data_IF_406116700556
#
_entry.id   IF_406116700556
#
_cell.length_a   1.000
_cell.length_b   1.000
_cell.length_c   1.000
_cell.angle_alpha   90.00
_cell.angle_beta   90.00
_cell.angle_gamma   90.00
#
_symmetry.space_group_name_H-M   'P 1'
#
loop_
_entity.id
_entity.type
_entity.pdbx_description
1 polymer ?
#
# COMPACT_ATOMS: atom_id res chain seq x y z
N UNK A 1 -33.86 -6.96 16.12
CA UNK A 1 -33.13 -6.52 14.95
C UNK A 1 -31.40 -6.62 15.72
N UNK A 2 -30.69 -7.50 14.96
CA UNK A 2 -29.19 -7.51 15.79
C UNK A 2 -28.42 -6.60 15.94
N UNK A 3 -28.51 -5.59 15.94
CA UNK A 3 -28.23 -3.88 16.12
C UNK A 3 -28.79 -4.30 18.06
N UNK A 4 -29.06 -4.58 18.32
CA UNK A 4 -29.52 -4.88 20.28
C UNK A 4 -28.69 -5.66 20.62
N UNK A 5 -28.18 -6.65 20.34
CA UNK A 5 -27.13 -7.72 20.44
C UNK A 5 -26.02 -7.34 20.80
N UNK A 6 -25.70 -5.91 20.42
CA UNK A 6 -24.66 -5.36 20.14
C UNK A 6 -24.31 -4.50 21.77
N UNK A 7 -23.35 -5.27 22.60
CA UNK A 7 -23.45 -4.53 24.10
C UNK A 7 -21.91 -3.90 24.02
N UNK A 8 -22.19 -2.48 24.74
CA UNK A 8 -20.49 -2.13 25.00
C UNK A 8 -19.45 -2.60 26.04
N UNK A 9 -19.97 -3.58 26.82
CA UNK A 9 -19.47 -4.02 27.86
C UNK A 9 -18.71 -5.24 27.20
N UNK A 10 -19.38 -5.99 26.34
CA UNK A 10 -18.90 -7.28 25.42
C UNK A 10 -17.35 -6.64 24.59
N UNK A 11 -17.91 -5.93 23.82
CA UNK A 11 -17.04 -5.43 23.04
C UNK A 11 -16.17 -4.58 23.59
N UNK A 12 -16.07 -4.02 24.73
CA UNK A 12 -15.13 -3.35 25.34
C UNK A 12 -14.24 -4.77 25.56
N UNK A 13 -14.50 -5.90 26.41
CA UNK A 13 -13.76 -6.98 26.65
C UNK A 13 -12.85 -7.30 25.45
N UNK A 14 -13.39 -7.66 24.20
CA UNK A 14 -13.07 -7.95 23.18
C UNK A 14 -11.64 -6.70 22.52
N UNK A 15 -12.02 -5.82 22.64
CA UNK A 15 -10.52 -4.63 22.16
C UNK A 15 -9.96 -4.76 23.42
N UNK A 16 -10.00 -4.87 24.86
CA UNK A 16 -8.80 -4.87 25.86
C UNK A 16 -7.98 -5.88 25.71
N UNK A 17 -9.00 -7.29 25.14
CA UNK A 17 -7.88 -8.60 25.11
C UNK A 17 -7.26 -8.44 24.08
N UNK A 18 -7.98 -8.15 22.95
CA UNK A 18 -6.92 -7.98 21.26
C UNK A 18 -6.08 -6.61 21.52
N UNK A 19 -6.04 -5.73 22.48
CA UNK A 19 -5.22 -4.86 22.48
C UNK A 19 -4.51 -4.90 23.66
N UNK A 20 -3.43 -5.86 23.86
CA UNK A 20 -2.65 -6.26 25.04
C UNK A 20 -1.74 -6.52 24.61
N UNK A 21 -1.07 -6.17 25.45
CA UNK A 21 1.04 -6.85 25.12
C UNK A 21 1.01 -7.50 24.67
N UNK A 22 0.75 -8.88 24.88
CA UNK A 22 0.59 -10.38 24.93
C UNK A 22 0.77 -10.64 23.14
N UNK A 23 -0.28 -10.05 22.51
CA UNK A 23 -0.69 -9.90 21.35
C UNK A 23 0.08 -8.80 20.57
N UNK A 24 1.14 -8.23 21.19
CA UNK A 24 2.45 -7.84 20.01
C UNK A 24 1.99 -6.99 18.73
N UNK A 25 0.67 -6.09 18.53
CA UNK A 25 0.27 -5.82 17.78
C UNK A 25 -0.22 -6.32 16.91
N UNK A 26 -0.13 -8.14 16.42
CA UNK A 26 -0.82 -8.78 15.73
C UNK A 26 -0.64 -8.54 14.21
N UNK A 27 0.71 -8.04 13.79
CA UNK A 27 1.02 -8.47 13.15
C UNK A 27 0.80 -9.82 12.08
N UNK A 28 0.75 -9.65 10.59
CA UNK A 28 0.33 -10.97 9.95
C UNK A 28 1.86 -11.98 9.96
N UNK A 29 1.98 -13.37 10.24
CA UNK A 29 2.85 -14.10 10.46
C UNK A 29 3.57 -13.92 11.15
N UNK A 30 2.82 -13.12 12.61
CA UNK A 30 3.90 -13.27 13.94
C UNK A 30 2.72 -14.20 14.77
N UNK A 31 3.77 -14.36 16.11
CA UNK A 31 3.42 -15.03 17.11
C UNK A 31 2.17 -14.61 17.74
N UNK A 32 1.79 -13.07 17.51
CA UNK A 32 0.91 -12.09 18.05
C UNK A 32 0.07 -12.31 17.40
N UNK A 33 0.04 -12.54 15.96
CA UNK A 33 -0.53 -12.58 14.69
C UNK A 33 -1.72 -13.77 15.16
N UNK A 34 -1.27 -14.74 15.13
CA UNK A 34 -1.47 -15.83 15.69
C UNK A 34 -2.00 -16.71 16.75
N UNK A 35 -2.17 -15.40 17.89
CA UNK A 35 -2.61 -15.78 19.17
C UNK A 35 -3.82 -15.03 18.78
N UNK A 36 -4.26 -13.81 17.97
CA UNK A 36 -5.27 -12.98 17.54
C UNK A 36 -6.14 -14.53 16.78
N UNK A 37 -5.69 -14.98 16.04
CA UNK A 37 -6.63 -15.63 15.21
C UNK A 37 -7.32 -16.95 15.89
N UNK A 38 -6.13 -17.75 16.85
CA UNK A 38 -6.43 -18.68 17.82
C UNK A 38 -7.94 -17.84 19.23
N UNK A 39 -7.96 -16.50 19.04
CA UNK A 39 -8.90 -15.93 19.91
C UNK A 39 -10.45 -15.73 19.46
N UNK A 40 -9.77 -15.33 17.70
CA UNK A 40 -11.11 -15.31 17.43
C UNK A 40 -11.98 -16.88 17.18
N UNK A 41 -10.97 -17.46 16.66
CA UNK A 41 -11.50 -19.09 16.22
C UNK A 41 -12.12 -19.43 17.70
N UNK A 42 -11.92 -19.35 18.92
CA UNK A 42 -12.57 -19.64 19.58
C UNK A 42 -13.88 -19.05 20.34
N UNK A 43 -14.13 -17.78 19.61
CA UNK A 43 -14.74 -16.98 20.07
C UNK A 43 -16.02 -16.98 19.02
N UNK A 44 -15.91 -17.95 17.83
CA UNK A 44 -16.60 -18.44 16.99
C UNK A 44 -17.09 -19.60 17.19
N UNK A 45 -16.09 -20.39 18.14
CA UNK A 45 -17.10 -21.96 18.49
C UNK A 45 -18.11 -21.44 19.69
N UNK A 46 -17.34 -20.68 20.62
CA UNK A 46 -17.88 -20.30 21.69
C UNK A 46 -19.54 -19.80 21.12
N UNK A 47 -19.52 -19.25 20.41
CA UNK A 47 -20.90 -18.65 19.38
C UNK A 47 -21.81 -19.94 18.34
N UNK A 48 -21.31 -20.95 18.94
CA UNK A 48 -22.03 -22.20 18.06
C UNK A 48 -21.67 -22.30 16.51
N UNK A 49 -21.06 -21.22 16.00
CA UNK A 49 -20.21 -21.22 14.37
C UNK A 49 -19.96 -22.48 14.09
N UNK A 50 -20.10 -22.98 12.66
CA UNK A 50 -19.36 -24.01 12.50
C UNK A 50 -18.37 -23.81 11.45
N UNK A 51 -17.57 -24.29 11.54
CA UNK A 51 -15.90 -23.98 11.12
C UNK A 51 -15.99 -24.14 9.37
N UNK A 52 -15.51 -23.40 8.49
CA UNK A 52 -15.74 -23.08 7.15
C UNK A 52 -14.52 -22.65 6.41
N UNK A 53 -13.32 -22.77 7.59
CA UNK A 53 -11.87 -22.83 6.62
C UNK A 53 -11.37 -24.12 6.30
N UNK A 54 -10.07 -24.19 5.93
CA UNK A 54 -9.58 -25.26 5.66
C UNK A 54 -9.43 -26.68 6.33
N UNK A 55 -9.48 -27.54 5.93
CA UNK A 55 -9.86 -29.28 6.42
C UNK A 55 -10.65 -28.93 7.79
N UNK A 56 -12.26 -27.97 7.25
CA UNK A 56 -12.85 -28.32 8.85
C UNK A 56 -12.57 -27.16 10.19
N UNK A 57 -11.76 -26.46 10.22
CA UNK A 57 -11.05 -25.67 10.78
C UNK A 57 -11.82 -24.45 11.08
N UNK A 58 -11.43 -23.36 11.68
CA UNK A 58 -12.05 -21.53 11.08
C UNK A 58 -10.93 -21.03 10.45
N UNK A 59 -9.85 -21.59 9.66
CA UNK A 59 -8.80 -21.19 9.48
C UNK A 59 -8.43 -21.40 7.91
N UNK A 60 -7.68 -20.09 7.20
CA UNK A 60 -7.38 -20.40 5.83
C UNK A 60 -5.87 -19.87 5.72
N UNK A 61 -5.20 -21.16 4.88
CA UNK A 61 -3.51 -20.79 4.94
C UNK A 61 -3.40 -19.93 4.14
N UNK A 62 -3.05 -18.50 4.56
CA UNK A 62 -2.53 -17.45 3.45
C UNK A 62 -1.19 -17.09 3.01
N UNK A 63 -0.63 -17.99 2.28
CA UNK A 63 1.17 -17.88 1.89
C UNK A 63 1.55 -15.74 2.26
N UNK A 64 2.53 -15.79 2.87
CA UNK A 64 2.84 -14.42 2.79
C UNK A 64 4.19 -14.42 2.78
N UNK A 65 4.65 -13.70 1.40
CA UNK A 65 6.13 -12.69 1.46
C UNK A 65 6.79 -11.84 2.17
N UNK A 66 7.66 -12.11 2.88
CA UNK A 66 7.89 -10.99 4.03
C UNK A 66 9.38 -9.93 2.92
N UNK A 67 9.35 -8.72 2.45
CA UNK A 67 10.29 -8.28 1.56
C UNK A 67 11.51 -7.55 2.55
N UNK A 68 12.72 -7.47 3.19
CA UNK A 68 13.36 -6.46 3.37
C UNK A 68 14.55 -5.51 2.95
N UNK A 69 14.28 -4.49 2.85
CA UNK A 69 15.03 -3.75 2.23
C UNK A 69 16.80 -3.80 2.86
N UNK A 70 17.51 -4.45 2.06
CA UNK A 70 18.79 -4.32 2.88
C UNK A 70 19.35 -2.49 3.61
N UNK A 71 20.00 -2.26 4.41
CA UNK A 71 20.30 -1.28 5.17
C UNK A 71 21.10 -0.42 4.67
N UNK A 72 22.00 -0.96 3.62
CA UNK A 72 22.61 -0.22 2.34
C UNK A 72 22.35 0.05 1.33
N UNK A 73 20.89 -0.09 1.01
CA UNK A 73 20.19 0.45 0.10
C UNK A 73 21.04 2.34 -0.43
N UNK A 74 20.68 2.01 -1.39
CA UNK A 74 20.92 4.02 -2.03
C UNK A 74 20.12 4.18 -3.49
N UNK A 75 19.56 5.02 -3.95
CA UNK A 75 19.02 5.18 -5.05
C UNK A 75 20.40 5.94 -5.94
N UNK A 76 21.24 5.60 -6.51
CA UNK A 76 21.25 6.91 -7.52
C UNK A 76 21.28 7.15 -8.88
N UNK A 77 21.25 8.43 -9.27
CA UNK A 77 21.21 9.12 -10.55
C UNK A 77 22.06 10.10 -10.75
N UNK A 78 22.22 10.16 -12.31
CA UNK A 78 23.25 11.44 -12.59
C UNK A 78 23.19 12.61 -11.28
N UNK A 79 24.39 12.86 -10.74
CA UNK A 79 24.75 13.66 -10.16
C UNK A 79 24.31 13.91 -9.10
N UNK A 80 23.35 12.74 -7.95
CA UNK A 80 22.90 12.67 -6.78
C UNK A 80 22.85 11.23 -6.61
N UNK A 81 22.48 10.87 -5.20
CA UNK A 81 22.52 9.92 -4.07
C UNK A 81 21.32 10.07 -3.39
N UNK A 82 20.17 8.95 -2.64
CA UNK A 82 19.37 8.96 -2.21
C UNK A 82 19.58 8.07 -1.40
N UNK A 83 19.56 8.33 0.59
CA UNK A 83 20.02 7.34 1.19
C UNK A 83 18.57 6.55 1.79
N UNK A 84 18.73 5.55 1.85
CA UNK A 84 17.25 4.28 2.43
C UNK A 84 17.02 5.28 3.84
N UNK A 85 15.78 4.97 4.01
CA UNK A 85 14.91 5.92 4.91
C UNK A 85 15.22 7.71 5.50
N UNK A 86 16.37 8.42 4.82
CA UNK A 86 16.51 9.74 4.86
C UNK A 86 15.79 10.54 3.69
N UNK A 87 15.99 9.77 2.72
CA UNK A 87 15.48 10.51 1.24
C UNK A 87 14.80 9.92 0.30
N UNK A 88 14.27 8.36 0.78
CA UNK A 88 13.94 7.42 -0.01
C UNK A 88 13.45 6.22 1.13
N UNK A 89 12.78 5.42 0.60
CA UNK A 89 11.74 4.10 1.07
C UNK A 89 11.54 3.48 -0.32
N UNK A 90 11.91 1.67 -0.33
CA UNK A 90 11.65 0.80 -1.26
C UNK A 90 10.95 -0.26 -0.80
N UNK A 91 10.39 -0.84 -1.84
CA UNK A 91 10.19 -2.38 -1.63
C UNK A 91 10.01 -2.95 -3.51
N UNK A 92 10.57 -3.96 -3.38
CA UNK A 92 9.97 -5.42 -4.16
C UNK A 92 8.69 -5.86 -4.37
N UNK A 93 8.11 -5.27 -5.99
CA UNK A 93 6.67 -5.83 -6.01
C UNK A 93 7.01 -7.14 -6.56
N UNK A 94 8.22 -8.38 -6.76
CA UNK A 94 8.49 -9.23 -7.45
C UNK A 94 8.85 -9.98 -5.99
N UNK A 95 8.91 -11.41 -6.47
CA UNK A 95 9.64 -12.48 -5.23
C UNK A 95 10.57 -13.27 -5.99
N UNK A 96 12.02 -12.37 -5.87
CA UNK A 96 12.85 -12.39 -6.06
C UNK A 96 14.33 -12.72 -4.87
N UNK A 97 15.03 -13.14 -4.51
CA UNK A 97 15.81 -13.44 -3.77
C UNK A 97 16.62 -12.00 -3.36
N UNK A 98 16.87 -11.38 -4.77
CA UNK A 98 17.95 -10.03 -4.86
C UNK A 98 17.03 -9.30 -6.13
N UNK A 99 16.75 -7.97 -5.47
CA UNK A 99 16.44 -7.37 -6.71
C UNK A 99 17.47 -6.12 -7.14
N UNK A 100 17.87 -5.96 -8.23
CA UNK A 100 18.64 -5.43 -7.98
C UNK A 100 18.35 -4.11 -9.64
N UNK A 101 18.09 -2.88 -10.17
CA UNK A 101 17.36 -2.63 -11.29
C UNK A 101 18.41 -1.05 -11.30
N UNK A 102 18.62 -1.23 -13.01
CA UNK A 102 19.65 -0.10 -13.62
C UNK A 102 18.40 0.27 -14.77
N UNK A 103 18.29 1.25 -15.06
CA UNK A 103 17.55 2.09 -16.47
C UNK A 103 17.38 3.47 -16.50
N UNK A 104 17.15 3.89 -17.80
CA UNK A 104 16.92 5.21 -18.27
C UNK A 104 15.28 5.39 -16.97
N UNK A 105 15.43 6.77 -16.59
CA UNK A 105 14.12 7.23 -15.96
C UNK A 105 13.30 8.46 -16.64
N UNK A 106 11.95 8.29 -17.01
CA UNK A 106 11.54 9.17 -17.33
C UNK A 106 10.14 9.80 -16.54
N UNK A 107 9.89 10.79 -16.71
CA UNK A 107 8.62 11.60 -15.85
C UNK A 107 7.81 11.75 -16.47
N UNK A 108 6.43 11.25 -15.73
CA UNK A 108 5.44 10.77 -16.42
C UNK A 108 4.38 11.56 -16.06
N UNK A 109 4.20 12.80 -15.50
CA UNK A 109 3.34 13.68 -14.83
C UNK A 109 2.97 12.54 -13.66
N UNK A 110 0.97 12.55 -13.27
CA UNK A 110 0.91 12.10 -12.92
C UNK A 110 0.57 10.51 -12.41
N UNK A 111 0.96 9.93 -13.75
CA UNK A 111 1.48 8.22 -14.31
C UNK A 111 -0.04 8.03 -14.12
N UNK A 112 -1.24 8.74 -15.29
CA UNK A 112 -2.78 8.37 -14.93
C UNK A 112 -2.90 7.99 -16.74
N UNK A 113 -3.95 7.11 -16.54
CA UNK A 113 -4.06 6.31 -17.87
C UNK A 113 -6.13 6.30 -17.68
N UNK A 114 -6.95 7.06 -17.62
CA UNK A 114 -8.21 7.41 -17.36
C UNK A 114 -9.39 7.86 -18.93
N UNK A 115 -8.84 6.88 -19.38
CA UNK A 115 -10.11 7.04 -20.92
C UNK A 115 -11.31 7.69 -21.07
N UNK A 116 -12.06 7.17 -19.85
CA UNK A 116 -13.06 8.19 -19.76
C UNK A 116 -13.13 9.68 -19.21
N UNK A 117 -12.00 10.26 -18.55
CA UNK A 117 -11.63 11.43 -18.78
C UNK A 117 -10.66 11.99 -19.29
N UNK A 118 -10.10 11.41 -20.76
CA UNK A 118 -9.83 11.49 -22.01
C UNK A 118 -8.38 12.37 -21.39
N UNK A 119 -7.91 11.60 -20.27
CA UNK A 119 -6.66 11.19 -20.03
C UNK A 119 -5.73 10.70 -19.97
N UNK A 120 -4.47 10.81 -20.19
CA UNK A 120 -3.55 9.43 -20.66
C UNK A 120 -2.16 10.47 -20.48
N UNK A 121 -1.68 10.10 -19.43
CA UNK A 121 -0.21 10.68 -19.27
C UNK A 121 1.22 9.82 -19.99
N UNK A 122 0.41 8.89 -20.01
CA UNK A 122 1.91 7.78 -20.99
C UNK A 122 1.58 8.29 -22.61
N UNK A 123 0.56 8.86 -23.01
CA UNK A 123 0.41 9.45 -24.52
C UNK A 123 1.76 9.70 -25.09
N UNK A 124 1.97 8.87 -26.18
CA UNK A 124 3.27 9.23 -26.85
C UNK A 124 4.77 8.88 -26.09
N UNK A 125 4.67 8.55 -24.87
CA UNK A 125 5.84 8.06 -23.53
C UNK A 125 6.34 6.40 -24.06
N UNK A 126 7.52 5.80 -24.40
CA UNK A 126 7.92 5.03 -24.36
C UNK A 126 8.58 4.58 -23.37
N UNK A 127 7.61 4.01 -22.01
CA UNK A 127 8.35 3.65 -20.87
C UNK A 127 8.43 2.35 -20.20
N UNK A 128 8.57 1.36 -21.56
CA UNK A 128 8.52 -0.22 -21.69
C UNK A 128 10.37 -0.14 -20.93
N UNK A 129 10.31 -1.00 -19.77
CA UNK A 129 11.97 -1.21 -19.24
C UNK A 129 12.27 -0.20 -18.67
N UNK A 130 11.83 0.81 -18.37
CA UNK A 130 12.57 2.24 -18.13
C UNK A 130 11.90 2.23 -16.54
N UNK A 131 12.15 3.23 -15.66
CA UNK A 131 12.15 3.70 -14.41
C UNK A 131 11.36 4.94 -14.74
N UNK A 132 9.98 4.83 -14.08
CA UNK A 132 8.69 5.89 -14.26
C UNK A 132 8.52 6.96 -13.20
N UNK A 133 9.14 8.29 -13.37
CA UNK A 133 8.90 9.20 -12.11
C UNK A 133 7.92 9.62 -12.24
N UNK A 134 6.92 9.86 -10.81
CA UNK A 134 5.38 10.22 -10.64
C UNK A 134 4.77 11.20 -9.85
N UNK A 135 4.17 12.24 -10.05
CA UNK A 135 3.68 12.53 -9.05
C UNK A 135 2.70 11.98 -8.11
N UNK A 136 2.65 11.89 -6.44
CA UNK A 136 2.02 11.66 -5.78
C UNK A 136 0.31 12.54 -6.11
N UNK A 137 -0.52 11.92 -5.55
CA UNK A 137 -1.97 12.63 -5.55
C UNK A 137 -2.67 12.71 -7.24
N UNK A 138 -4.01 12.98 -7.18
CA UNK A 138 -4.41 13.51 -8.64
C UNK A 138 -3.95 14.85 -9.10
N UNK A 139 -4.04 15.13 -10.48
CA UNK A 139 -3.63 16.54 -11.11
C UNK A 139 -4.57 17.00 -10.27
N UNK A 140 -4.16 18.84 -10.36
CA UNK A 140 -5.19 19.67 -9.80
C UNK A 140 -6.40 20.39 -10.93
N UNK A 141 -7.34 20.02 -10.58
CA UNK A 141 -8.89 20.88 -11.55
C UNK A 141 -8.57 21.79 -12.10
N UNK A 142 -8.54 22.12 -13.51
CA UNK A 142 -8.51 23.30 -14.06
C UNK A 142 -9.36 23.53 -13.85
N UNK A 143 -9.46 25.23 -14.22
CA UNK A 143 -10.38 26.48 -13.37
C UNK A 143 -11.81 26.33 -14.12
N UNK A 144 -11.82 26.05 -15.20
CA UNK A 144 -12.35 25.50 -16.78
C UNK A 144 -13.27 23.88 -16.42
N UNK A 145 -12.70 22.85 -16.15
CA UNK A 145 -13.04 21.39 -15.71
C UNK A 145 -12.81 21.21 -13.82
N UNK A 146 -13.50 22.67 -13.10
CA UNK A 146 -13.03 22.12 -11.79
C UNK A 146 -13.99 20.55 -11.14
N UNK A 147 -14.21 20.03 -11.82
CA UNK A 147 -15.09 18.36 -11.23
C UNK A 147 -14.02 17.81 -11.82
N UNK A 148 -12.77 17.96 -12.65
CA UNK A 148 -11.89 16.63 -12.98
C UNK A 148 -10.95 16.05 -12.05
N UNK A 149 -10.94 15.21 -12.42
CA UNK A 149 -11.01 13.83 -11.06
C UNK A 149 -11.45 14.76 -9.91
N UNK A 150 -12.88 14.33 -10.01
CA UNK A 150 -13.67 14.99 -8.48
C UNK A 150 -13.27 15.89 -7.96
N UNK A 151 -12.95 16.57 -8.49
CA UNK A 151 -12.27 18.01 -7.81
C UNK A 151 -10.98 18.32 -6.98
N UNK A 152 -11.35 18.74 -5.70
CA UNK A 152 -10.19 18.30 -4.69
C UNK A 152 -10.21 17.01 -3.84
N UNK A 153 -11.22 16.09 -3.76
CA UNK A 153 -11.41 14.59 -3.65
C UNK A 153 -10.15 14.06 -4.22
N UNK A 154 -9.75 13.04 -3.12
CA UNK A 154 -8.92 11.89 -3.45
C UNK A 154 -9.51 10.95 -4.78
N UNK A 155 -8.82 11.04 -5.60
CA UNK A 155 -9.37 9.60 -6.35
C UNK A 155 -8.71 8.37 -6.29
N UNK A 156 -9.45 7.45 -7.07
CA UNK A 156 -8.21 5.87 -6.70
C UNK A 156 -7.23 6.20 -7.54
N UNK A 157 -7.28 7.06 -8.87
CA UNK A 157 -6.32 7.63 -9.31
C UNK A 157 -4.78 8.19 -8.58
N UNK A 158 -5.26 9.13 -7.54
CA UNK A 158 -4.51 10.16 -7.15
C UNK A 158 -3.94 8.81 -6.11
N UNK A 159 -4.15 7.49 -5.80
CA UNK A 159 -3.48 6.31 -5.12
C UNK A 159 -2.48 6.06 -5.31
N UNK A 160 -1.24 5.76 -4.36
CA UNK A 160 0.15 5.36 -4.49
C UNK A 160 -0.35 3.76 -5.28
N UNK A 161 -1.26 2.68 -4.84
CA UNK A 161 -1.57 1.68 -5.46
C UNK A 161 -1.55 1.44 -6.77
N UNK A 162 -2.59 2.57 -7.69
CA UNK A 162 -3.06 3.10 -8.75
C UNK A 162 -1.61 3.02 -9.67
N UNK A 163 -0.98 4.41 -8.66
CA UNK A 163 -0.03 4.59 -9.68
C UNK A 163 1.41 3.53 -9.90
N UNK A 164 1.73 2.24 -8.83
CA UNK A 164 2.36 1.05 -9.06
C UNK A 164 1.96 0.14 -10.48
N UNK A 165 0.27 0.06 -10.18
CA UNK A 165 -0.33 -0.85 -10.80
C UNK A 165 -0.16 0.08 -12.27
N UNK A 166 -0.45 0.85 -12.72
CA UNK A 166 -0.51 1.71 -14.00
C UNK A 166 0.88 1.91 -14.34
N UNK A 167 1.94 1.87 -13.61
CA UNK A 167 3.24 1.90 -14.06
C UNK A 167 4.08 0.33 -14.49
N UNK A 168 3.16 -0.56 -13.99
CA UNK A 168 3.27 -1.98 -14.26
C UNK A 168 3.04 -2.45 -15.50
N UNK A 169 1.20 -2.14 -15.80
CA UNK A 169 0.58 -2.28 -16.79
C UNK A 169 1.10 -2.16 -18.20
N UNK A 170 1.72 -0.92 -18.05
CA UNK A 170 2.57 0.78 -19.03
C UNK A 170 4.13 -0.82 -19.80
N UNK A 171 3.95 -1.43 -19.01
CA UNK A 171 5.81 -2.51 -19.15
C UNK A 171 7.16 -1.49 -18.39
N UNK A 172 6.55 -0.38 -17.14
CA UNK A 172 7.81 0.10 -16.66
C UNK A 172 8.44 -1.30 -15.58
N UNK A 173 10.11 -0.86 -15.63
CA UNK A 173 10.74 -1.63 -14.63
C UNK A 173 10.61 -1.69 -13.15
N UNK A 174 10.26 0.16 -13.08
CA UNK A 174 10.32 -0.23 -11.72
C UNK A 174 8.91 1.69 -11.54
N UNK A 175 8.96 2.27 -10.53
CA UNK A 175 8.33 3.53 -10.13
C UNK A 175 8.98 4.23 -9.15
N UNK A 176 8.93 5.36 -9.31
CA UNK A 176 9.46 6.38 -8.11
C UNK A 176 8.43 7.53 -8.28
N UNK A 177 8.03 7.12 -6.43
CA UNK A 177 6.78 8.32 -6.15
C UNK A 177 7.26 9.46 -5.90
N UNK A 178 7.12 10.99 -6.20
CA UNK A 178 7.47 12.17 -5.81
C UNK A 178 6.69 12.43 -4.35
N UNK A 179 6.78 12.07 -3.65
CA UNK A 179 6.63 12.97 -2.12
C UNK A 179 6.83 14.35 -1.73
N UNK A 180 5.73 15.18 -1.61
CA UNK A 180 5.69 15.99 -0.73
C UNK A 180 4.09 16.09 0.04
N UNK A 181 4.90 17.10 1.32
CA UNK A 181 3.81 16.98 2.35
C UNK A 181 2.67 17.69 1.79
N UNK A 182 2.68 18.98 1.00
CA UNK A 182 1.36 19.41 0.34
C UNK A 182 0.62 18.42 -0.36
N UNK A 183 1.10 17.58 -1.15
CA UNK A 183 0.37 16.31 -2.09
C UNK A 183 -0.16 15.22 -1.60
N UNK A 184 0.71 14.56 -0.62
CA UNK A 184 0.35 13.40 0.55
C UNK A 184 -0.77 14.25 1.34
N UNK A 185 -0.53 14.96 1.77
CA UNK A 185 -1.05 15.78 3.28
C UNK A 185 -0.78 15.27 4.26
N UNK A 186 0.76 14.78 4.42
CA UNK A 186 1.36 14.30 5.48
C UNK A 186 2.62 14.57 5.40
N UNK A 187 3.62 14.81 6.46
CA UNK A 187 5.03 15.08 6.49
C UNK A 187 6.09 13.48 5.89
N UNK A 188 7.03 13.52 5.50
CA UNK A 188 7.92 12.78 5.28
C UNK A 188 8.04 11.59 6.38
N UNK A 189 8.23 12.03 7.90
CA UNK A 189 8.31 11.42 9.07
C UNK A 189 7.21 9.99 8.86
N UNK A 190 6.05 9.99 8.63
CA UNK A 190 5.24 9.63 8.11
C UNK A 190 4.89 8.41 7.25
N UNK A 191 5.85 8.42 6.49
CA UNK A 191 6.22 7.50 5.19
C UNK A 191 7.52 6.93 5.98
N UNK A 192 8.29 7.14 6.56
CA UNK A 192 9.42 6.56 7.15
C UNK A 192 9.14 5.55 8.46
N UNK A 193 7.49 5.77 9.42
CA UNK A 193 7.28 4.86 10.06
C UNK A 193 6.59 4.00 9.82
N UNK A 194 6.01 3.96 8.21
CA UNK A 194 5.09 3.07 7.95
C UNK A 194 6.20 1.95 6.85
N UNK A 195 7.28 2.14 6.81
CA UNK A 195 8.21 1.32 5.85
C UNK A 195 9.15 0.30 6.77
#
# INVERSE_FOLDING_TARGET
PAESEINATSLTAHLKMLSSDPFEGRAPATRGGRLATEYLATQMAALGLEPAGDNGTFFQDVPIVESTVESNFVLSVPGNTYRYFRDVVAFSGVENPRVQVQGEVVFVGYGINAPELKWNDYAGVNVQGKWVVIMVNDPPAPADEPTLFDGPALTYYGRWTYKYEEAARQGAAGALLIHTDESATYPWQVVQSSW
#
